data_IF_095466498719
#
_entry.id   IF_095466498719
#
_cell.length_a   1.000
_cell.length_b   1.000
_cell.length_c   1.000
_cell.angle_alpha   90.00
_cell.angle_beta   90.00
_cell.angle_gamma   90.00
#
_symmetry.space_group_name_H-M   'P 1'
#
loop_
_entity.id
_entity.type
_entity.pdbx_description
1 polymer ?
#
# COMPACT_ATOMS: atom_id res chain seq x y z
N UNK A 1 -0.79 2.21 27.58
CA UNK A 1 -1.80 2.14 26.98
C UNK A 1 -2.15 0.95 26.78
N UNK A 2 -3.22 -0.33 26.57
CA UNK A 2 -3.47 -1.01 25.69
C UNK A 2 -4.28 -0.38 24.65
N UNK A 3 -3.58 -1.08 23.37
CA UNK A 3 -4.45 -0.34 22.02
C UNK A 3 -5.41 -1.62 22.20
N UNK A 4 -6.75 -1.22 21.76
CA UNK A 4 -7.70 -2.08 21.72
C UNK A 4 -6.86 -3.06 20.40
N UNK A 5 -6.30 -2.33 19.13
CA UNK A 5 -5.96 -3.08 18.31
C UNK A 5 -4.78 -2.96 18.15
N UNK A 6 -4.16 -4.57 17.43
CA UNK A 6 -2.72 -4.54 17.46
C UNK A 6 -2.54 -4.18 15.94
N UNK A 7 -3.25 -4.42 15.12
CA UNK A 7 -3.04 -4.25 13.48
C UNK A 7 -3.88 -3.22 13.05
N UNK A 8 -4.07 -2.35 12.54
CA UNK A 8 -4.56 -1.45 11.63
C UNK A 8 -4.80 -1.55 9.75
N UNK A 9 -4.94 -2.09 9.04
CA UNK A 9 -5.19 -1.90 7.68
C UNK A 9 -6.36 -0.62 7.23
N UNK A 10 -5.34 -0.10 6.47
CA UNK A 10 -6.23 1.35 5.48
C UNK A 10 -6.55 0.63 4.60
N UNK A 11 -7.74 0.29 3.80
CA UNK A 11 -7.84 0.38 2.34
C UNK A 11 -8.12 -1.33 2.32
N UNK A 12 -8.60 -1.88 3.77
CA UNK A 12 -8.56 -3.71 3.53
C UNK A 12 -9.33 -4.10 2.26
N UNK A 13 -10.51 -3.69 1.86
CA UNK A 13 -10.95 -4.55 0.89
C UNK A 13 -11.45 -5.76 1.29
N UNK A 14 -10.65 -6.91 1.03
CA UNK A 14 -10.97 -8.24 1.52
C UNK A 14 -10.00 -8.67 2.88
N UNK A 15 -9.00 -7.70 3.49
CA UNK A 15 -8.08 -8.32 4.65
C UNK A 15 -7.37 -8.91 4.17
N UNK A 16 -6.61 -8.89 2.89
CA UNK A 16 -5.28 -9.47 2.60
C UNK A 16 -4.07 -8.91 2.86
N UNK A 17 -3.98 -7.81 3.27
CA UNK A 17 -2.92 -7.48 3.79
C UNK A 17 -2.98 -7.45 5.38
N UNK A 18 -3.72 -8.46 5.91
CA UNK A 18 -3.75 -8.49 7.23
C UNK A 18 -3.47 -9.80 7.21
N UNK A 19 -3.78 -11.00 6.17
CA UNK A 19 -3.34 -11.97 6.05
C UNK A 19 -2.15 -12.49 5.97
N UNK A 20 -1.67 -11.10 4.82
CA UNK A 20 -0.27 -11.78 4.34
C UNK A 20 0.81 -11.46 5.70
N UNK A 21 0.16 -9.86 6.10
CA UNK A 21 1.00 -9.56 7.45
C UNK A 21 1.30 -10.50 8.68
N UNK A 22 0.25 -11.55 8.97
CA UNK A 22 0.21 -12.67 9.94
C UNK A 22 0.76 -13.55 9.16
N UNK A 23 1.30 -13.62 8.17
CA UNK A 23 2.19 -15.02 7.61
C UNK A 23 3.55 -14.79 7.36
N UNK A 24 3.51 -13.38 7.32
CA UNK A 24 5.16 -12.60 6.64
C UNK A 24 5.77 -11.79 7.99
N UNK A 25 5.34 -11.06 8.74
CA UNK A 25 5.07 -10.16 9.58
C UNK A 25 6.64 -10.32 10.45
N UNK A 26 6.80 -11.83 11.00
CA UNK A 26 7.30 -11.90 11.72
C UNK A 26 9.32 -12.32 11.19
N UNK A 27 9.42 -12.41 9.42
CA UNK A 27 10.75 -11.90 9.05
C UNK A 27 10.88 -10.84 9.33
N UNK A 28 10.17 -9.36 9.40
CA UNK A 28 10.62 -8.03 9.73
C UNK A 28 10.87 -7.92 11.07
N UNK A 29 9.98 -8.15 11.99
CA UNK A 29 9.86 -7.84 13.14
C UNK A 29 10.71 -9.07 14.16
N UNK A 30 10.85 -9.31 13.87
CA UNK A 30 11.51 -11.07 14.65
C UNK A 30 11.11 -10.76 16.17
N UNK A 31 9.54 -10.78 16.10
CA UNK A 31 8.84 -10.91 17.60
C UNK A 31 7.58 -12.53 17.64
N UNK A 32 8.28 -13.17 17.61
CA UNK A 32 7.51 -14.30 17.73
C UNK A 32 6.49 -14.48 18.27
N UNK A 33 6.66 -14.16 19.57
CA UNK A 33 5.47 -14.13 20.82
C UNK A 33 4.25 -13.34 20.37
N UNK A 34 4.57 -11.78 19.78
CA UNK A 34 3.52 -11.14 19.07
C UNK A 34 2.74 -11.70 17.98
N UNK A 35 3.20 -12.24 17.12
CA UNK A 35 2.63 -13.16 16.23
C UNK A 35 1.71 -14.55 16.90
N UNK A 36 2.31 -15.23 17.57
CA UNK A 36 1.77 -16.16 18.39
C UNK A 36 0.32 -15.66 19.32
N UNK A 37 0.39 -14.27 19.52
CA UNK A 37 -0.19 -13.83 20.43
C UNK A 37 -1.59 -12.98 19.38
N UNK A 38 -1.10 -13.27 18.22
CA UNK A 38 -2.06 -11.91 17.09
C UNK A 38 -3.34 -13.02 17.04
N UNK A 39 -4.14 -12.56 17.36
CA UNK A 39 -5.78 -13.26 17.19
C UNK A 39 -6.27 -12.50 15.78
N UNK A 40 -7.36 -12.61 15.15
CA UNK A 40 -8.09 -12.20 13.94
C UNK A 40 -8.86 -10.64 14.52
N UNK A 41 -9.86 -11.24 16.17
CA UNK A 41 -10.04 -9.65 16.67
C UNK A 41 -9.06 -8.61 17.20
N UNK A 42 -8.08 -8.73 17.23
CA UNK A 42 -7.08 -7.65 17.46
C UNK A 42 -6.64 -7.05 16.11
N UNK A 43 -7.37 -7.45 15.07
CA UNK A 43 -7.02 -6.57 14.03
C UNK A 43 -8.03 -5.87 13.27
N UNK A 44 -7.59 -4.49 12.61
CA UNK A 44 -9.03 -3.75 12.35
C UNK A 44 -8.71 -3.03 10.85
N UNK A 45 -9.56 -3.16 9.97
CA UNK A 45 -9.51 -2.83 8.43
C UNK A 45 -10.70 -1.27 8.02
N UNK A 46 -9.87 -0.65 7.79
CA UNK A 46 -10.89 0.62 7.42
C UNK A 46 -11.09 0.74 6.24
N UNK A 47 -12.08 1.16 5.71
CA UNK A 47 -12.46 1.20 4.30
C UNK A 47 -13.47 2.31 3.81
N UNK A 48 -13.43 2.87 3.06
CA UNK A 48 -14.26 4.28 2.59
C UNK A 48 -15.62 3.80 2.75
N UNK A 49 -16.76 4.46 2.88
CA UNK A 49 -18.30 4.29 3.52
C UNK A 49 -19.31 3.31 1.92
N UNK A 50 -18.35 3.93 0.79
CA UNK A 50 -19.54 3.05 -0.11
C UNK A 50 -18.86 1.67 -0.87
N UNK A 51 -18.02 1.31 0.09
CA UNK A 51 -17.03 -0.24 0.17
C UNK A 51 -17.99 -1.01 1.56
N UNK A 52 -18.90 -0.44 1.72
CA UNK A 52 -19.20 -1.28 2.98
C UNK A 52 -19.77 -2.90 2.65
N UNK A 53 -19.72 -3.22 1.19
CA UNK A 53 -20.00 -4.39 0.72
C UNK A 53 -18.86 -5.21 1.29
N UNK A 54 -17.56 -4.88 1.66
CA UNK A 54 -16.50 -5.59 2.34
C UNK A 54 -16.54 -5.90 3.34
N UNK A 55 -17.79 -5.58 3.98
CA UNK A 55 -17.66 -6.07 5.78
C UNK A 55 -17.69 -7.36 5.80
N UNK A 56 -18.82 -8.05 5.22
CA UNK A 56 -19.39 -9.52 5.19
C UNK A 56 -17.70 -10.34 4.81
N UNK A 57 -17.03 -9.50 4.08
CA UNK A 57 -15.84 -10.36 3.54
C UNK A 57 -15.17 -10.85 4.79
N UNK A 58 -14.76 -9.52 5.54
CA UNK A 58 -13.57 -9.42 6.53
C UNK A 58 -14.03 -9.67 7.69
N UNK A 59 -15.55 -9.39 8.01
CA UNK A 59 -15.61 -10.33 9.41
C UNK A 59 -16.02 -11.73 9.37
N UNK A 60 -15.78 -12.40 7.90
CA UNK A 60 -15.79 -14.31 7.74
C UNK A 60 -14.42 -14.68 8.13
N UNK A 61 -13.66 -13.49 8.03
CA UNK A 61 -12.20 -13.51 8.28
C UNK A 61 -11.74 -13.45 10.24
N UNK A 62 -13.11 -12.68 10.88
CA UNK A 62 -13.06 -12.59 11.99
C UNK A 62 -12.28 -11.41 12.39
N UNK A 63 -11.90 -10.51 11.44
CA UNK A 63 -11.99 -9.08 11.58
C UNK A 63 -12.49 -8.30 11.65
N UNK A 64 -11.94 -7.44 12.27
CA UNK A 64 -13.23 -5.94 13.04
C UNK A 64 -12.99 -5.30 11.87
N UNK A 65 -14.13 -4.68 11.21
CA UNK A 65 -14.15 -3.71 10.01
C UNK A 65 -14.90 -2.19 10.52
N UNK A 66 -14.31 -1.45 10.21
CA UNK A 66 -14.86 0.23 9.94
C UNK A 66 -14.67 0.68 8.74
N UNK A 67 -16.06 1.78 8.41
CA UNK A 67 -16.20 2.87 7.55
C UNK A 67 -15.49 3.95 7.85
N UNK A 68 -14.80 4.39 7.10
CA UNK A 68 -14.78 6.03 7.20
C UNK A 68 -14.36 6.70 6.19
N UNK A 69 -14.55 7.87 5.94
CA UNK A 69 -13.56 8.63 4.81
C UNK A 69 -12.32 9.35 5.43
N UNK A 70 -11.59 8.26 4.72
CA UNK A 70 -9.89 9.00 5.10
C UNK A 70 -9.82 10.50 4.25
N UNK A 71 -10.30 10.79 3.43
CA UNK A 71 -10.32 11.87 2.78
C UNK A 71 -10.63 13.43 3.62
N UNK A 72 -11.15 12.79 4.99
CA UNK A 72 -11.77 14.07 6.04
C UNK A 72 -10.49 14.11 7.52
N UNK A 73 -10.42 15.26 7.42
CA UNK A 73 -9.20 15.29 8.76
C UNK A 73 -9.56 15.06 10.19
N UNK A 74 -10.88 14.85 10.48
CA UNK A 74 -11.69 14.48 11.77
C UNK A 74 -11.27 13.06 11.46
N UNK A 75 -11.59 12.19 10.39
CA UNK A 75 -11.26 10.54 10.16
C UNK A 75 -10.56 10.30 10.57
N UNK A 76 -9.46 11.12 10.00
CA UNK A 76 -7.40 10.43 10.34
C UNK A 76 -7.27 10.68 11.86
N UNK A 77 -7.28 11.63 12.06
CA UNK A 77 -7.29 11.94 13.49
C UNK A 77 -7.82 11.23 14.74
N UNK A 78 -8.63 10.46 14.36
CA UNK A 78 -9.84 9.62 15.11
C UNK A 78 -8.60 7.90 14.90
N UNK A 79 -7.92 7.49 13.70
CA UNK A 79 -7.44 6.30 13.51
C UNK A 79 -6.83 6.06 15.32
N UNK A 80 -6.76 5.23 16.01
CA UNK A 80 -6.37 4.16 16.66
C UNK A 80 -4.91 4.09 16.93
N UNK A 81 -4.35 4.32 18.31
CA UNK A 81 -2.95 3.61 18.14
C UNK A 81 -2.81 2.34 18.46
N UNK A 82 -2.05 1.83 17.59
CA UNK A 82 -1.90 0.23 17.23
C UNK A 82 -0.46 -0.07 17.34
N UNK A 83 -0.43 -1.48 17.54
CA UNK A 83 1.26 -1.93 17.21
C UNK A 83 1.53 -1.76 15.43
N UNK A 84 0.73 -1.96 14.84
CA UNK A 84 0.94 -2.24 13.38
C UNK A 84 0.00 -1.47 12.42
N UNK A 85 0.78 -0.37 11.59
CA UNK A 85 -0.15 0.14 10.40
C UNK A 85 0.43 -0.18 9.12
N UNK A 86 -1.03 -0.94 8.27
CA UNK A 86 -0.68 -1.63 6.74
C UNK A 86 -1.56 -0.75 5.76
N UNK A 87 -0.90 -0.16 5.07
CA UNK A 87 -2.03 0.54 3.72
C UNK A 87 -0.78 0.21 2.59
N UNK A 88 -1.74 -0.58 1.91
CA UNK A 88 -1.44 -1.55 0.96
C UNK A 88 -2.12 -1.34 -0.78
N UNK A 89 -1.72 -0.46 -1.45
CA UNK A 89 -2.40 0.07 -2.54
C UNK A 89 -3.87 0.56 -2.10
N UNK A 90 -3.65 1.96 -1.40
CA UNK A 90 -4.43 2.63 -0.60
C UNK A 90 -3.90 4.42 -0.78
N UNK A 91 -2.97 4.28 -0.66
CA UNK A 91 -2.75 5.68 -0.69
C UNK A 91 -2.94 6.88 -2.42
N UNK A 92 -2.53 5.88 -2.99
CA UNK A 92 -3.29 5.93 -5.14
C UNK A 92 -4.40 6.73 -5.01
N UNK A 93 -5.45 6.05 -3.98
CA UNK A 93 -7.03 6.07 -4.13
C UNK A 93 -7.80 7.85 -3.18
N UNK A 94 -6.81 7.98 -2.58
CA UNK A 94 -7.32 9.53 -2.07
C UNK A 94 -7.15 10.74 -3.10
N UNK A 95 -7.69 11.74 -2.82
CA UNK A 95 -7.75 12.63 -3.16
C UNK A 95 -6.60 13.35 -4.13
N UNK A 96 -5.95 13.60 -3.32
CA UNK A 96 -4.35 14.29 -3.48
C UNK A 96 -2.98 13.66 -2.81
N UNK A 97 -1.65 14.22 -3.11
CA UNK A 97 -0.71 13.81 -2.17
C UNK A 97 -0.57 14.29 -1.17
N UNK A 98 -1.23 15.74 -0.71
CA UNK A 98 -1.00 16.11 0.81
C UNK A 98 -2.04 14.97 1.67
N UNK A 99 -3.42 14.16 0.90
CA UNK A 99 -3.99 13.27 1.85
C UNK A 99 -3.16 12.56 2.20
N UNK A 100 -2.48 11.76 0.99
CA UNK A 100 -1.06 10.14 0.92
C UNK A 100 -0.37 11.01 2.48
N UNK A 101 0.18 12.13 1.97
CA UNK A 101 1.31 12.43 3.24
C UNK A 101 0.46 12.59 4.97
N UNK A 102 -1.00 13.20 5.58
CA UNK A 102 -1.42 13.41 6.24
C UNK A 102 -1.45 12.07 6.81
N UNK A 103 -2.08 10.89 5.82
CA UNK A 103 -2.03 9.72 6.46
C UNK A 103 -1.20 8.44 6.64
N UNK A 104 0.55 8.89 5.78
CA UNK A 104 1.83 8.29 6.38
C UNK A 104 1.98 8.99 7.94
N UNK A 105 2.11 10.27 8.04
CA UNK A 105 2.08 10.82 8.84
C UNK A 105 1.49 10.03 10.27
N UNK A 106 0.04 10.57 9.82
CA UNK A 106 -1.01 9.47 11.21
C UNK A 106 -0.81 8.19 11.17
N UNK A 107 -0.19 7.54 10.78
CA UNK A 107 0.24 5.90 10.46
C UNK A 107 1.43 5.84 10.89
N UNK A 108 2.18 6.83 11.10
CA UNK A 108 3.83 6.60 11.78
C UNK A 108 3.41 7.21 13.12
N UNK A 109 2.82 8.50 13.31
CA UNK A 109 2.64 8.87 14.47
C UNK A 109 1.96 7.76 15.34
N UNK A 110 0.76 6.62 15.07
CA UNK A 110 -0.16 6.15 15.87
C UNK A 110 0.52 4.68 16.07
N UNK A 111 1.45 4.00 14.96
CA UNK A 111 2.17 3.20 14.88
C UNK A 111 3.02 2.79 16.66
N UNK A 112 3.16 1.39 17.03
CA UNK A 112 4.37 1.07 17.75
C UNK A 112 5.53 0.73 17.31
N UNK A 113 5.67 -0.50 16.71
CA UNK A 113 6.49 -0.86 16.07
C UNK A 113 6.73 -1.15 14.60
N UNK A 114 5.46 -1.15 13.06
CA UNK A 114 5.88 -0.89 12.16
C UNK A 114 4.89 -0.29 11.42
N UNK A 115 5.01 0.72 10.54
CA UNK A 115 4.42 0.75 9.71
C UNK A 115 4.95 0.47 8.05
N UNK A 116 4.00 -0.43 7.61
CA UNK A 116 4.12 -1.12 6.11
C UNK A 116 3.32 -0.42 4.75
N UNK A 117 3.85 0.42 4.23
CA UNK A 117 3.32 0.89 2.74
C UNK A 117 3.42 -0.02 1.68
N UNK A 118 2.18 -0.65 0.90
CA UNK A 118 2.79 -1.01 -0.96
C UNK A 118 2.12 -0.60 -1.71
N UNK A 119 3.11 -0.04 -2.53
CA UNK A 119 2.48 1.17 -3.48
C UNK A 119 2.99 0.66 -4.97
N UNK A 120 1.83 0.94 -5.64
CA UNK A 120 1.91 0.46 -7.12
C UNK A 120 3.15 1.78 -8.03
N UNK A 121 3.80 0.87 -8.61
CA UNK A 121 5.09 1.70 -9.56
C UNK A 121 4.03 2.62 -10.29
N UNK A 122 4.40 3.97 -10.25
CA UNK A 122 4.19 5.52 -10.94
C UNK A 122 5.56 5.72 -11.53
N UNK A 123 6.40 5.56 -11.37
CA UNK A 123 7.90 5.97 -11.73
C UNK A 123 7.96 5.66 -12.98
N UNK A 124 8.88 6.80 -13.88
CA UNK A 124 8.35 7.01 -15.06
C UNK A 124 10.26 6.70 -15.57
N UNK A 125 10.83 6.29 -15.02
CA UNK A 125 12.53 5.95 -15.60
C UNK A 125 12.02 4.86 -16.41
N UNK A 126 13.30 5.20 -17.30
CA UNK A 126 13.19 4.38 -18.43
C UNK A 126 14.52 2.95 -18.25
N UNK A 127 14.46 2.94 -17.33
CA UNK A 127 15.41 1.43 -16.93
C UNK A 127 14.95 0.39 -16.03
N UNK A 128 13.57 1.01 -15.16
CA UNK A 128 12.97 0.08 -14.04
C UNK A 128 11.13 0.58 -13.84
N UNK A 129 11.43 1.48 -14.67
CA UNK A 129 9.79 2.22 -14.24
C UNK A 129 8.75 1.71 -15.59
N UNK A 130 8.04 2.68 -15.47
CA UNK A 130 7.09 2.72 -16.52
C UNK A 130 7.49 3.36 -17.97
N UNK A 131 8.73 3.96 -17.75
CA UNK A 131 9.09 4.33 -19.42
C UNK A 131 9.84 3.27 -19.84
N UNK A 132 10.20 2.78 -19.54
CA UNK A 132 10.11 0.97 -20.17
C UNK A 132 9.09 0.74 -20.96
N UNK A 133 7.86 1.00 -20.63
CA UNK A 133 6.81 0.10 -21.20
C UNK A 133 6.78 1.51 -22.30
N UNK A 134 6.39 2.79 -22.10
CA UNK A 134 6.10 3.77 -22.52
C UNK A 134 7.31 3.91 -24.00
N UNK A 135 8.05 3.46 -23.88
CA UNK A 135 9.09 3.11 -25.49
C UNK A 135 8.65 2.48 -26.53
N UNK A 136 7.25 1.30 -25.60
CA UNK A 136 7.10 -0.05 -26.40
C UNK A 136 5.43 0.71 -26.86
N UNK A 137 4.78 1.98 -26.55
CA UNK A 137 3.80 2.43 -26.59
C UNK A 137 2.64 1.32 -25.54
N UNK A 138 3.35 1.00 -24.64
CA UNK A 138 2.80 0.18 -23.20
C UNK A 138 2.70 1.65 -22.08
N UNK A 139 1.70 1.07 -21.03
CA UNK A 139 1.70 1.45 -19.72
C UNK A 139 0.96 -0.12 -18.86
N UNK A 140 1.06 0.70 -17.31
CA UNK A 140 0.60 0.04 -16.58
C UNK A 140 -0.88 -0.02 -16.13
N UNK A 141 -1.77 -0.98 -15.94
CA UNK A 141 -3.26 -0.69 -16.33
C UNK A 141 -3.68 0.35 -15.34
N UNK A 142 -3.00 0.55 -13.80
CA UNK A 142 -3.57 1.35 -13.01
C UNK A 142 -3.07 3.22 -13.13
N UNK A 143 -1.94 3.42 -14.40
CA UNK A 143 -1.13 4.98 -14.24
C UNK A 143 -2.90 5.82 -14.90
N UNK A 144 -3.35 5.41 -15.40
CA UNK A 144 -4.92 6.13 -16.13
C UNK A 144 -6.23 5.72 -15.43
N UNK A 145 -6.07 4.78 -14.23
CA UNK A 145 -7.29 5.04 -13.43
C UNK A 145 -8.09 6.03 -12.90
N UNK A 146 -9.06 6.70 -13.24
CA UNK A 146 -9.63 7.61 -12.63
C UNK A 146 -9.65 7.29 -11.10
N UNK A 147 -9.95 6.46 -10.48
CA UNK A 147 -9.95 6.29 -8.89
C UNK A 147 -8.42 6.12 -8.22
N UNK A 148 -7.42 6.93 -9.12
CA UNK A 148 -5.99 6.80 -8.26
C UNK A 148 -5.62 8.30 -8.74
N UNK A 149 -6.24 9.39 -8.12
CA UNK A 149 -6.21 10.52 -8.19
C UNK A 149 -4.63 10.96 -7.73
N UNK A 150 -4.18 10.26 -6.87
CA UNK A 150 -2.73 10.21 -6.57
C UNK A 150 -2.13 9.61 -6.40
N UNK A 151 -1.17 10.33 -7.50
CA UNK A 151 0.37 9.24 -7.94
C UNK A 151 1.38 9.48 -6.96
N UNK A 152 1.25 8.88 -6.06
CA UNK A 152 1.78 8.46 -4.91
C UNK A 152 3.48 7.72 -4.92
N UNK A 153 4.55 8.65 -5.44
CA UNK A 153 6.06 8.20 -5.99
C UNK A 153 6.33 7.25 -4.59
N UNK A 154 7.54 6.30 -4.49
CA UNK A 154 8.25 6.08 -3.30
C UNK A 154 8.78 7.22 -2.97
N UNK A 155 9.24 7.96 -3.03
CA UNK A 155 9.82 9.69 -3.08
C UNK A 155 9.16 10.51 -1.95
N UNK A 156 7.62 10.56 -2.88
CA UNK A 156 6.76 11.48 -1.83
C UNK A 156 6.43 10.27 -0.95
N UNK A 157 6.80 9.26 -0.19
CA UNK A 157 6.71 8.14 0.28
C UNK A 157 8.09 8.47 1.70
N UNK A 158 9.06 8.43 1.13
CA UNK A 158 10.10 8.82 1.85
C UNK A 158 10.18 10.23 2.57
N UNK A 159 10.04 11.29 1.65
CA UNK A 159 9.90 12.62 1.79
C UNK A 159 8.64 12.89 3.19
N UNK A 160 7.84 12.16 2.81
CA UNK A 160 7.35 11.97 4.26
C UNK A 160 7.33 11.77 5.34
N UNK A 161 8.35 10.56 5.23
CA UNK A 161 8.78 10.01 6.63
C UNK A 161 9.58 10.72 7.13
N UNK A 162 10.90 11.14 5.95
CA UNK A 162 11.72 12.12 6.66
C UNK A 162 10.93 13.49 7.51
N UNK A 163 9.83 14.37 6.75
CA UNK A 163 9.22 15.43 7.88
C UNK A 163 8.72 14.76 8.79
N UNK A 164 7.91 13.44 8.70
CA UNK A 164 7.76 13.35 9.94
C UNK A 164 8.36 12.95 11.18
N UNK A 165 9.24 12.54 10.61
CA UNK A 165 10.61 12.20 11.90
C UNK A 165 11.61 13.57 12.16
N UNK A 166 11.48 14.82 11.94
CA UNK A 166 11.73 16.25 12.19
C UNK A 166 10.52 16.47 13.31
N UNK A 167 9.87 16.02 13.11
CA UNK A 167 8.45 16.20 14.11
C UNK A 167 8.53 15.65 15.71
N UNK A 168 9.44 14.61 15.29
CA UNK A 168 9.21 13.14 16.42
C UNK A 168 11.32 13.00 16.65
N UNK A 169 11.67 13.68 16.51
CA UNK A 169 13.16 13.18 16.84
C UNK A 169 13.53 12.80 17.67
N UNK A 170 12.46 12.01 18.97
CA UNK A 170 13.09 10.70 19.84
C UNK A 170 12.46 9.51 19.71
N UNK A 171 11.92 9.67 18.02
CA UNK A 171 11.64 8.30 17.31
C UNK A 171 12.61 7.51 16.73
N UNK A 172 13.34 6.95 17.00
CA UNK A 172 14.36 6.51 16.24
C UNK A 172 14.14 5.12 15.28
N UNK A 173 14.02 4.99 14.30
CA UNK A 173 13.01 3.86 13.05
C UNK A 173 14.65 3.69 11.85
N UNK A 174 13.90 1.97 11.52
CA UNK A 174 14.76 1.85 10.30
C UNK A 174 13.93 1.96 9.00
N UNK A 175 14.59 2.56 8.08
CA UNK A 175 13.66 2.29 6.89
C UNK A 175 14.18 1.24 5.92
N UNK A 176 13.07 0.77 5.26
CA UNK A 176 13.36 -0.33 4.24
C UNK A 176 12.88 0.20 3.21
N UNK A 177 12.89 0.37 1.92
CA UNK A 177 12.63 0.83 0.80
C UNK A 177 12.95 -0.69 0.02
N UNK A 178 11.88 -0.66 -0.68
CA UNK A 178 12.76 -2.38 -1.82
C UNK A 178 11.34 -2.29 -2.76
N UNK A 179 11.64 -2.91 -3.76
CA UNK A 179 10.83 -3.60 -5.24
C UNK A 179 10.21 -4.64 -4.82
N UNK A 180 8.83 -4.70 -4.90
CA UNK A 180 7.45 -5.67 -4.23
C UNK A 180 7.43 -6.53 -5.47
N UNK A 181 6.86 -5.81 -6.57
CA UNK A 181 6.70 -6.57 -7.82
C UNK A 181 6.98 -6.47 -8.93
N UNK A 182 7.57 -8.17 -10.30
CA UNK A 182 7.78 -7.03 -10.79
C UNK A 182 7.17 -8.02 -12.30
N UNK A 183 7.54 -7.11 -13.37
CA UNK A 183 6.92 -7.82 -14.66
C UNK A 183 8.17 -7.96 -15.70
N UNK A 184 8.35 -9.16 -16.20
CA UNK A 184 9.23 -9.66 -17.46
C UNK A 184 9.06 -9.03 -18.84
N UNK A 185 8.13 -9.22 -19.04
CA UNK A 185 7.19 -9.23 -20.73
C UNK A 185 6.33 -8.66 -20.54
N UNK A 186 5.82 -8.26 -21.71
CA UNK A 186 4.31 -7.58 -21.84
C UNK A 186 3.22 -8.49 -21.90
N UNK A 187 3.22 -9.66 -22.02
CA UNK A 187 2.11 -10.10 -21.85
C UNK A 187 1.27 -10.39 -20.51
N UNK A 188 1.98 -9.66 -19.47
CA UNK A 188 1.35 -9.87 -18.27
C UNK A 188 -0.05 -9.21 -18.27
N UNK A 189 -0.93 -9.29 -17.44
CA UNK A 189 -2.34 -8.93 -17.75
C UNK A 189 -2.02 -7.04 -16.97
N UNK A 190 -0.87 -6.31 -16.30
CA UNK A 190 -1.16 -5.34 -15.53
C UNK A 190 -0.26 -4.33 -16.53
N UNK A 191 0.33 -4.95 -17.87
CA UNK A 191 0.41 -4.02 -19.14
C UNK A 191 -0.30 -3.95 -20.16
N UNK A 192 -0.83 -2.70 -20.53
CA UNK A 192 -1.75 -2.55 -21.86
C UNK A 192 -1.50 -1.61 -22.55
N UNK A 193 -1.88 -1.30 -23.81
CA UNK A 193 -1.38 -0.28 -24.78
C UNK A 193 -1.64 0.94 -24.12
N UNK A 194 -1.00 1.87 -24.74
CA UNK A 194 -1.28 3.47 -24.31
C UNK A 194 -3.06 3.79 -24.14
N UNK A 195 -3.29 3.46 -25.59
CA UNK A 195 -4.40 4.11 -25.90
C UNK A 195 -5.58 2.84 -25.19
N UNK A 196 -5.34 1.78 -24.55
CA UNK A 196 -6.32 1.23 -24.06
C UNK A 196 -7.50 2.51 -23.05
N UNK A 197 -8.62 1.68 -23.08
CA UNK A 197 -9.75 2.23 -22.23
C UNK A 197 -9.06 2.57 -20.53
N UNK A 198 -9.20 3.02 -20.20
CA UNK A 198 -8.79 4.01 -18.33
C UNK A 198 -9.38 2.92 -17.62
N UNK A 199 -10.21 1.97 -17.74
CA UNK A 199 -10.42 1.00 -16.72
C UNK A 199 -10.55 -0.59 -17.20
N UNK A 200 -10.02 -0.84 -18.07
CA UNK A 200 -8.90 -2.32 -18.14
C UNK A 200 -8.47 -2.92 -17.23
N UNK A 201 -8.73 -3.94 -16.62
CA UNK A 201 -7.85 -5.03 -15.53
C UNK A 201 -7.49 -5.84 -16.51
N UNK A 202 -7.78 -6.13 -17.50
CA UNK A 202 -7.24 -7.25 -18.40
C UNK A 202 -7.72 -6.86 -19.93
N UNK A 203 -6.37 -6.73 -21.08
CA UNK A 203 -6.96 -6.13 -21.86
C UNK A 203 -7.28 -7.46 -23.13
N UNK A 204 -6.72 -8.20 -22.68
CA UNK A 204 -6.60 -9.13 -24.22
C UNK A 204 -8.39 -10.12 -24.23
N UNK A 205 -8.76 -10.22 -23.12
CA UNK A 205 -10.30 -10.96 -23.16
C UNK A 205 -10.96 -10.72 -24.04
N UNK A 206 -10.86 -8.92 -23.88
CA UNK A 206 -12.08 -7.90 -24.22
C UNK A 206 -11.58 -7.15 -25.72
N UNK A 207 -9.99 -7.73 -25.56
CA UNK A 207 -9.57 -6.53 -27.00
C UNK A 207 -8.86 -7.03 -28.06
N UNK A 208 -8.64 -8.55 -27.94
CA UNK A 208 -7.78 -9.53 -28.74
C UNK A 208 -6.22 -9.25 -27.72
N UNK A 209 -4.95 -10.25 -28.61
CA UNK A 209 -4.25 -10.08 -28.09
C UNK A 209 -3.54 -8.62 -28.19
N UNK A 210 -2.38 -8.48 -27.41
CA UNK A 210 -1.72 -7.07 -27.42
C UNK A 210 -0.48 -7.24 -28.76
N UNK A 211 -0.43 -5.91 -28.79
CA UNK A 211 0.02 -5.80 -30.60
C UNK A 211 1.42 -6.16 -30.54
N UNK A 212 2.25 -6.20 -29.43
CA UNK A 212 3.52 -6.38 -29.11
C UNK A 212 4.10 -7.92 -27.76
N UNK A 213 4.69 -8.68 -28.32
CA UNK A 213 5.00 -9.63 -26.91
C UNK A 213 6.44 -9.12 -26.87
N UNK A 214 7.17 -8.32 -26.10
CA UNK A 214 7.99 -8.40 -25.86
C UNK A 214 8.56 -8.99 -24.18
N UNK A 215 9.75 -9.76 -24.52
CA UNK A 215 10.64 -9.84 -22.67
C UNK A 215 11.42 -8.66 -22.50
N UNK A 216 11.40 -8.27 -21.40
CA UNK A 216 12.75 -7.16 -20.67
C UNK A 216 13.73 -7.73 -20.56
N UNK A 217 14.67 -6.70 -21.38
CA UNK A 217 15.90 -7.39 -20.40
C UNK A 217 16.58 -6.90 -19.43
N UNK A 218 15.73 -5.95 -18.49
CA UNK A 218 15.73 -6.02 -17.01
C UNK A 218 14.41 -6.29 -16.74
N UNK A 219 13.60 -6.72 -15.59
CA UNK A 219 11.99 -6.58 -14.78
C UNK A 219 12.05 -5.27 -14.62
N UNK A 220 10.51 -4.96 -14.98
CA UNK A 220 9.53 -3.43 -14.82
C UNK A 220 9.51 -4.13 -13.72
N UNK A 221 9.37 -2.66 -12.53
CA UNK A 221 9.06 -2.64 -11.24
C UNK A 221 7.95 -2.12 -10.89
N UNK A 222 6.90 -3.51 -10.92
CA UNK A 222 5.18 -2.58 -10.75
C UNK A 222 4.86 -2.35 -9.51
N UNK A 223 5.97 -2.80 -8.49
CA UNK A 223 4.95 -2.14 -6.64
C UNK A 223 6.50 -1.98 -6.15
N UNK A 224 6.45 -1.32 -4.73
CA UNK A 224 7.40 -1.07 -4.25
C UNK A 224 7.03 -1.65 -2.55
N UNK A 225 7.77 -1.49 -1.82
CA UNK A 225 7.36 -1.45 -0.26
C UNK A 225 8.23 -1.10 0.39
N UNK A 226 7.51 0.25 1.24
CA UNK A 226 7.84 0.94 2.22
C UNK A 226 7.89 1.09 3.63
N UNK A 227 8.61 0.27 4.17
CA UNK A 227 8.79 -0.57 5.49
C UNK A 227 9.29 0.74 6.71
N UNK A 228 8.25 0.80 7.74
CA UNK A 228 9.29 1.76 8.97
C UNK A 228 9.19 1.28 10.03
N UNK A 229 10.02 0.63 10.44
CA UNK A 229 10.45 -0.26 11.51
C UNK A 229 10.95 0.94 12.93
N UNK A 230 10.04 0.99 13.87
CA UNK A 230 10.77 1.48 15.02
C UNK A 230 11.45 0.85 15.75
N UNK A 231 12.38 1.41 16.68
CA UNK A 231 13.19 0.83 17.29
C UNK A 231 12.29 1.31 18.94
N UNK A 232 12.48 -0.17 19.47
CA UNK A 232 11.90 -0.23 20.92
C UNK A 232 12.61 0.80 21.82
N UNK A 233 12.04 1.98 22.94
CA UNK A 233 12.48 2.61 23.39
C UNK A 233 13.20 2.02 24.42
N UNK A 234 15.05 2.07 24.79
CA UNK A 234 15.14 1.82 26.02
C UNK A 234 15.74 0.59 25.43
N UNK A 235 16.76 -0.31 23.91
CA UNK A 235 17.21 -1.37 23.65
C UNK A 235 18.68 -0.62 23.18
#
# INVERSE_FOLDING_TARGET
MNSEFKVVDLGTKHGNAIDEFRCKGDMYLKLPEFFNQLHPQHCIGYERPQMEHYRRIVRKKKYNFCTADLAVDASIAALPKAEIYLAWHFLEHVPNKDWSRKLVHQSLTNAQYLAWFRLPSFQQDTETGEGVLRQHGMRFTWTTWPNHPSHWLVEDCTDAIEEWSKNFPDRSYNLIVKPYGWINDMANDLVVPIDAPNDVVKYEPKHGPKPLHIKFKQPVISEYEVIVMFNKKGA
#
